data_IF_847091480121
#
_entry.id   IF_847091480121
#
_cell.length_a   1.000
_cell.length_b   1.000
_cell.length_c   1.000
_cell.angle_alpha   90.00
_cell.angle_beta   90.00
_cell.angle_gamma   90.00
#
_symmetry.space_group_name_H-M   'P 1'
#
loop_
_entity.id
_entity.type
_entity.pdbx_description
1 polymer ?
#
# COMPACT_ATOMS: atom_id res chain seq x y z
N UNK A 1 -31.43 24.99 -1.78
CA UNK A 1 -30.61 24.26 -1.65
C UNK A 1 -30.86 22.89 -2.05
N UNK A 2 -30.01 22.19 -2.87
CA UNK A 2 -30.42 20.82 -3.52
C UNK A 2 -28.69 19.75 -3.60
N UNK A 3 -29.04 18.76 -3.40
CA UNK A 3 -28.20 17.37 -3.52
C UNK A 3 -27.69 18.20 -4.81
N UNK A 4 -26.15 17.48 -3.89
CA UNK A 4 -25.12 18.08 -5.35
C UNK A 4 -24.38 16.80 -5.76
N UNK A 5 -24.50 16.53 -7.20
CA UNK A 5 -23.55 15.57 -7.92
C UNK A 5 -22.28 16.15 -8.51
N UNK A 6 -21.04 15.30 -8.32
CA UNK A 6 -19.96 15.42 -8.53
C UNK A 6 -19.26 14.39 -9.19
N UNK A 7 -19.02 14.54 -10.26
CA UNK A 7 -17.72 13.76 -11.28
C UNK A 7 -16.53 12.93 -10.52
N UNK A 8 -16.35 12.21 -10.45
CA UNK A 8 -15.14 11.30 -9.88
C UNK A 8 -14.04 12.11 -10.12
N UNK A 9 -13.84 12.56 -11.00
CA UNK A 9 -12.59 13.31 -11.63
C UNK A 9 -12.24 14.70 -10.94
N UNK A 10 -13.70 15.72 -10.98
CA UNK A 10 -14.14 16.67 -10.19
C UNK A 10 -13.28 16.56 -8.34
N UNK A 11 -14.10 15.36 -7.94
CA UNK A 11 -14.16 14.81 -6.42
C UNK A 11 -13.15 14.60 -6.07
N UNK A 12 -12.36 13.92 -6.66
CA UNK A 12 -10.70 13.63 -6.65
C UNK A 12 -9.75 14.70 -6.74
N UNK A 13 -9.80 15.81 -7.50
CA UNK A 13 -9.31 17.33 -7.74
C UNK A 13 -9.40 17.86 -6.20
N UNK A 14 -10.72 17.65 -5.49
CA UNK A 14 -11.18 18.63 -4.14
C UNK A 14 -11.23 17.64 -3.14
N UNK A 15 -10.32 16.47 -2.75
CA UNK A 15 -11.31 15.63 -2.13
C UNK A 15 -10.72 16.67 -0.10
N UNK A 16 -9.99 17.30 -0.22
CA UNK A 16 -9.51 18.22 0.70
C UNK A 16 -10.47 19.47 1.22
N UNK A 17 -11.34 19.56 -0.11
CA UNK A 17 -12.41 20.43 0.16
C UNK A 17 -13.75 19.81 0.84
N UNK A 18 -13.80 19.04 1.66
CA UNK A 18 -14.75 18.15 2.08
C UNK A 18 -14.84 17.89 3.17
N UNK A 19 -15.49 18.41 3.95
CA UNK A 19 -15.48 18.14 5.45
C UNK A 19 -15.44 16.80 6.43
N UNK A 20 -16.15 16.14 5.40
CA UNK A 20 -16.23 14.38 5.70
C UNK A 20 -16.27 14.05 4.12
N UNK A 21 -15.62 12.62 3.91
CA UNK A 21 -15.62 11.79 2.76
C UNK A 21 -17.02 10.50 3.80
N UNK A 22 -17.97 10.16 3.30
CA UNK A 22 -19.02 8.93 3.55
C UNK A 22 -19.08 7.92 3.32
N UNK A 23 -18.82 6.68 3.00
CA UNK A 23 -18.71 5.66 2.74
C UNK A 23 -19.75 4.48 3.25
N UNK A 24 -21.19 4.82 2.37
CA UNK A 24 -22.42 4.25 2.96
C UNK A 24 -22.44 2.61 2.23
N UNK A 25 -21.30 2.18 1.69
CA UNK A 25 -20.95 0.76 1.66
C UNK A 25 -20.71 0.09 3.14
N UNK A 26 -21.07 -1.32 3.01
CA UNK A 26 -20.80 -2.31 3.78
C UNK A 26 -19.54 -2.41 4.55
N UNK A 27 -19.22 -2.94 6.09
CA UNK A 27 -17.78 -2.74 6.03
C UNK A 27 -16.63 -3.65 5.69
N UNK A 28 -17.01 -4.53 5.13
CA UNK A 28 -16.38 -5.62 3.98
C UNK A 28 -15.99 -4.94 2.67
N UNK A 29 -17.16 -4.10 2.28
CA UNK A 29 -16.63 -3.07 1.27
C UNK A 29 -15.70 -1.99 1.49
N UNK A 30 -15.68 -1.50 2.44
CA UNK A 30 -14.91 -0.62 2.83
C UNK A 30 -13.59 -0.81 3.35
N UNK A 31 -13.60 -2.32 4.16
CA UNK A 31 -12.31 -2.83 4.02
C UNK A 31 -11.33 -3.21 3.05
N UNK A 32 -12.00 -3.67 2.05
CA UNK A 32 -11.39 -4.01 1.02
C UNK A 32 -10.25 -2.93 0.11
N UNK A 33 -11.35 -1.68 0.18
CA UNK A 33 -10.95 -0.41 -0.62
C UNK A 33 -11.58 0.81 -0.59
N UNK A 34 -11.42 2.29 -0.15
CA UNK A 34 -12.01 3.18 0.03
C UNK A 34 -11.34 4.22 -0.30
N UNK A 35 -12.13 5.80 -0.64
CA UNK A 35 -11.48 6.96 -0.77
C UNK A 35 -10.43 7.13 0.09
N UNK A 36 -9.20 8.05 -0.18
CA UNK A 36 -8.55 8.82 1.03
C UNK A 36 -9.62 9.11 1.41
N UNK A 37 -8.95 9.31 3.62
CA UNK A 37 -10.37 10.02 4.26
C UNK A 37 -11.43 9.77 4.68
N UNK A 38 -11.69 8.69 3.85
CA UNK A 38 -13.43 8.12 3.79
C UNK A 38 -13.32 7.71 5.18
N UNK A 39 -14.82 7.93 5.68
CA UNK A 39 -15.29 7.21 7.04
C UNK A 39 -16.57 6.36 6.50
N UNK A 40 -17.24 5.34 7.43
CA UNK A 40 -17.85 4.28 6.41
C UNK A 40 -18.85 4.33 7.69
N UNK A 41 -20.08 5.13 7.14
CA UNK A 41 -21.77 4.59 7.59
C UNK A 41 -22.35 4.08 6.81
N UNK A 42 -22.29 2.18 6.88
CA UNK A 42 -22.92 1.96 6.49
C UNK A 42 -24.14 2.09 6.18
N UNK A 43 -25.09 1.47 5.77
CA UNK A 43 -26.63 2.09 5.41
C UNK A 43 -27.41 0.52 5.53
N UNK A 44 -26.57 -0.24 5.10
CA UNK A 44 -26.57 -1.96 4.93
C UNK A 44 -25.27 -2.01 6.13
N UNK A 45 -25.11 -3.16 7.01
CA UNK A 45 -24.00 -3.93 7.01
C UNK A 45 -23.83 -5.02 6.38
N UNK A 46 -23.16 -5.67 6.45
CA UNK A 46 -22.63 -7.34 5.85
C UNK A 46 -23.68 -7.84 5.45
N UNK A 47 -24.26 -8.45 6.69
CA UNK A 47 -25.21 -9.47 7.23
C UNK A 47 -26.61 -8.52 6.72
N UNK A 48 -27.47 -7.88 6.32
CA UNK A 48 -28.06 -6.56 5.89
C UNK A 48 -28.32 -6.51 4.71
N UNK A 49 -26.86 -6.62 3.78
CA UNK A 49 -26.51 -6.41 2.90
C UNK A 49 -26.98 -7.85 2.26
N UNK A 50 -26.48 -9.52 2.56
CA UNK A 50 -26.44 -10.41 2.07
C UNK A 50 -27.92 -10.62 2.14
N UNK A 51 -28.34 -10.44 2.89
CA UNK A 51 -29.75 -10.54 3.48
C UNK A 51 -30.57 -10.30 1.96
N UNK A 52 -30.75 -8.95 1.88
CA UNK A 52 -31.34 -7.98 0.82
C UNK A 52 -31.30 -8.26 -0.55
N UNK A 53 -29.76 -8.89 -0.55
CA UNK A 53 -29.22 -9.06 -1.84
C UNK A 53 -29.65 -10.46 -1.96
N UNK A 54 -29.95 -11.64 -1.42
CA UNK A 54 -30.41 -12.80 -1.45
C UNK A 54 -31.94 -12.58 -2.16
N UNK A 55 -32.81 -12.13 -0.80
CA UNK A 55 -34.06 -11.83 -1.08
C UNK A 55 -34.03 -11.49 -2.82
N UNK A 56 -33.19 -10.40 -2.94
CA UNK A 56 -33.50 -9.72 -4.46
C UNK A 56 -33.33 -10.45 -5.60
N UNK A 57 -32.34 -11.87 -5.91
CA UNK A 57 -31.61 -12.53 -6.63
C UNK A 57 -32.80 -13.62 -6.56
N UNK A 58 -33.31 -14.34 -5.32
CA UNK A 58 -34.27 -15.52 -5.05
C UNK A 58 -35.02 -16.20 -4.69
N UNK A 59 -35.78 -14.34 -4.44
CA UNK A 59 -37.41 -14.47 -3.94
C UNK A 59 -38.54 -13.18 -4.74
N UNK A 60 -38.12 -11.74 -4.02
CA UNK A 60 -38.52 -10.99 -4.50
C UNK A 60 -38.05 -9.40 -4.85
N UNK A 61 -37.72 -8.70 -5.94
CA UNK A 61 -36.91 -8.12 -5.71
C UNK A 61 -37.81 -6.48 -5.20
N UNK A 62 -39.26 -7.11 -5.30
CA UNK A 62 -40.16 -5.92 -4.84
C UNK A 62 -40.05 -5.72 -3.01
N UNK A 63 -40.09 -7.27 -2.37
CA UNK A 63 -40.00 -7.25 -1.09
C UNK A 63 -38.95 -7.14 -0.61
N UNK A 64 -37.36 -7.34 -0.87
CA UNK A 64 -36.08 -7.18 -0.69
C UNK A 64 -36.03 -5.22 -0.61
N UNK A 65 -36.56 -4.62 -1.83
CA UNK A 65 -36.85 -2.85 -1.44
C UNK A 65 -37.62 -2.89 -0.25
N UNK A 66 -38.60 -3.17 0.04
CA UNK A 66 -39.58 -3.02 1.43
C UNK A 66 -38.42 -2.97 2.40
N UNK A 67 -38.08 -4.46 2.71
CA UNK A 67 -37.02 -5.35 3.80
C UNK A 67 -35.80 -3.99 4.13
N UNK A 68 -35.17 -3.79 2.75
CA UNK A 68 -33.70 -2.83 2.32
C UNK A 68 -34.54 -1.60 2.80
N UNK A 69 -35.42 -0.74 2.69
CA UNK A 69 -35.78 0.72 2.74
C UNK A 69 -35.92 0.55 4.51
N UNK A 70 -36.30 -0.59 4.75
CA UNK A 70 -36.78 -0.88 6.70
C UNK A 70 -35.31 -0.19 7.28
N UNK A 71 -34.05 -1.46 6.66
CA UNK A 71 -33.25 -1.19 7.39
C UNK A 71 -31.62 -0.16 7.09
N UNK A 72 -31.87 0.58 5.93
CA UNK A 72 -31.21 1.69 5.67
C UNK A 72 -31.98 2.59 6.52
N UNK A 73 -33.07 2.99 6.49
CA UNK A 73 -33.88 4.29 7.33
C UNK A 73 -33.43 4.09 8.72
N UNK A 74 -33.64 2.93 9.14
CA UNK A 74 -32.90 2.61 10.63
C UNK A 74 -31.55 3.25 10.77
N UNK A 75 -30.52 2.66 9.81
CA UNK A 75 -28.93 2.76 9.66
C UNK A 75 -28.82 3.94 9.80
N UNK A 76 -29.63 4.98 8.83
CA UNK A 76 -29.60 6.46 8.82
C UNK A 76 -29.80 7.31 9.98
N UNK A 77 -30.47 6.97 10.99
CA UNK A 77 -31.31 7.56 11.60
C UNK A 77 -30.28 7.55 12.43
N UNK A 78 -29.52 6.16 13.09
CA UNK A 78 -28.43 6.14 13.57
C UNK A 78 -26.68 6.64 13.69
N UNK A 79 -26.76 7.26 12.13
CA UNK A 79 -25.35 7.39 11.55
C UNK A 79 -26.28 9.24 12.22
N UNK A 80 -27.20 9.42 12.08
CA UNK A 80 -27.11 10.80 12.30
C UNK A 80 -27.26 11.17 13.54
N UNK A 81 -27.82 10.41 14.33
CA UNK A 81 -27.83 10.38 15.85
C UNK A 81 -26.01 10.52 16.32
N UNK A 82 -25.38 9.50 15.88
CA UNK A 82 -24.29 9.64 16.80
C UNK A 82 -23.26 10.13 15.54
N UNK A 83 -23.27 10.83 14.79
CA UNK A 83 -22.43 11.21 14.22
C UNK A 83 -22.59 13.18 12.84
N UNK A 84 -24.12 13.05 13.27
CA UNK A 84 -24.50 14.18 12.25
C UNK A 84 -24.73 15.38 13.49
N UNK A 85 -25.19 14.84 14.52
CA UNK A 85 -26.03 15.98 15.79
C UNK A 85 -25.39 16.88 16.09
N UNK A 86 -23.90 16.95 15.87
CA UNK A 86 -22.73 17.93 16.50
C UNK A 86 -22.30 18.65 15.14
N UNK A 87 -22.95 18.12 13.66
CA UNK A 87 -22.13 19.21 12.85
C UNK A 87 -22.61 20.11 12.61
N UNK A 88 -22.09 21.69 12.37
CA UNK A 88 -22.41 22.95 11.75
C UNK A 88 -23.50 22.92 10.47
N UNK A 89 -24.01 23.98 10.31
CA UNK A 89 -24.64 24.19 9.39
C UNK A 89 -24.37 23.73 8.21
N UNK A 90 -23.27 24.32 8.13
CA UNK A 90 -22.17 24.59 6.95
C UNK A 90 -21.17 22.99 6.34
N UNK A 91 -21.68 22.20 7.50
CA UNK A 91 -20.76 21.37 7.00
C UNK A 91 -21.54 19.94 5.36
N UNK A 92 -20.11 19.91 4.73
CA UNK A 92 -20.36 19.79 3.49
C UNK A 92 -19.57 18.23 3.00
N UNK A 93 -20.26 17.41 3.54
CA UNK A 93 -20.10 16.09 3.24
C UNK A 93 -19.91 15.26 1.76
N UNK A 94 -18.99 14.84 1.42
CA UNK A 94 -19.01 13.76 0.35
C UNK A 94 -19.71 12.43 0.43
N UNK A 95 -20.69 12.04 -0.02
CA UNK A 95 -21.26 10.32 0.13
C UNK A 95 -20.91 10.37 -0.68
N UNK A 96 -21.14 8.79 -1.14
CA UNK A 96 -20.81 7.72 -2.14
C UNK A 96 -21.28 6.25 -1.88
N UNK A 97 -21.70 5.20 -2.59
CA UNK A 97 -21.64 3.88 -2.37
C UNK A 97 -21.22 3.38 -3.58
N UNK A 98 -21.54 1.92 -4.09
CA UNK A 98 -20.26 1.63 -5.32
C UNK A 98 -21.21 1.70 -6.30
N UNK A 99 -21.87 2.42 -6.81
CA UNK A 99 -22.32 2.51 -8.06
C UNK A 99 -22.78 4.48 -8.34
N UNK A 100 -23.29 5.29 -7.09
CA UNK A 100 -23.66 6.06 -6.59
C UNK A 100 -25.15 6.27 -6.93
N UNK A 101 -25.60 4.83 -6.41
CA UNK A 101 -27.59 4.95 -6.92
C UNK A 101 -28.09 5.02 -5.17
N UNK A 102 -28.96 4.48 -4.86
CA UNK A 102 -29.94 3.97 -3.40
C UNK A 102 -29.48 4.25 -2.68
N UNK A 103 -28.81 3.49 -2.24
CA UNK A 103 -27.86 3.76 -0.78
C UNK A 103 -26.95 5.07 -0.31
N UNK A 104 -26.11 5.29 -1.24
CA UNK A 104 -26.29 6.81 -0.78
C UNK A 104 -26.85 7.80 -1.36
N UNK A 105 -27.65 7.74 -2.30
CA UNK A 105 -28.95 8.74 -2.11
C UNK A 105 -29.76 8.64 -1.19
N UNK A 106 -30.15 7.36 -0.38
CA UNK A 106 -30.65 7.59 0.24
C UNK A 106 -30.38 8.40 1.83
N UNK A 107 -28.58 8.18 2.28
CA UNK A 107 -28.22 8.96 3.48
C UNK A 107 -28.14 10.86 2.69
N UNK A 108 -27.99 11.21 1.69
CA UNK A 108 -28.04 12.32 1.00
C UNK A 108 -29.03 13.23 1.28
N UNK A 109 -30.28 12.29 0.79
CA UNK A 109 -31.24 12.72 0.69
C UNK A 109 -31.90 13.78 2.55
N UNK A 110 -31.56 12.84 3.23
CA UNK A 110 -31.96 13.18 4.94
C UNK A 110 -31.38 13.95 4.79
N UNK A 111 -29.35 13.85 4.91
CA UNK A 111 -28.83 14.93 5.23
C UNK A 111 -29.50 16.31 4.39
N UNK A 112 -29.46 16.50 3.56
CA UNK A 112 -29.72 17.35 2.67
C UNK A 112 -30.96 18.11 3.17
N UNK A 113 -32.38 17.42 3.65
CA UNK A 113 -33.14 17.97 3.94
C UNK A 113 -33.53 18.18 5.68
N UNK A 114 -32.00 17.98 6.20
CA UNK A 114 -32.19 18.50 7.33
C UNK A 114 -30.83 19.65 7.26
N UNK A 115 -30.77 20.08 5.74
CA UNK A 115 -30.15 21.66 5.88
C UNK A 115 -28.48 21.62 5.23
N UNK A 116 -28.00 20.31 5.04
CA UNK A 116 -26.73 20.09 4.87
C UNK A 116 -25.86 20.52 3.41
N UNK A 117 -25.01 21.11 3.40
CA UNK A 117 -24.65 21.09 1.41
C UNK A 117 -24.16 19.97 1.16
N UNK A 118 -24.37 19.15 0.72
CA UNK A 118 -24.25 17.26 0.85
C UNK A 118 -23.91 17.05 -0.92
N UNK A 119 -22.44 16.62 -1.04
CA UNK A 119 -22.00 16.27 -2.42
C UNK A 119 -22.38 14.44 -2.82
N UNK A 120 -22.84 14.02 -3.68
CA UNK A 120 -23.39 12.82 -4.09
C UNK A 120 -21.99 12.32 -5.28
N UNK A 121 -20.96 11.14 -4.90
CA UNK A 121 -20.24 10.98 -6.06
C UNK A 121 -20.76 10.28 -7.10
N UNK A 122 -20.96 10.90 -8.25
CA UNK A 122 -21.56 10.18 -9.31
C UNK A 122 -20.89 9.04 -10.07
N UNK A 123 -21.44 7.60 -10.41
CA UNK A 123 -20.94 6.47 -10.32
C UNK A 123 -20.37 5.78 -9.40
N UNK A 124 -20.07 6.28 -8.03
CA UNK A 124 -19.76 5.75 -6.81
C UNK A 124 -18.35 5.45 -6.81
N UNK A 125 -17.93 4.73 -5.84
CA UNK A 125 -16.58 3.95 -5.68
C UNK A 125 -16.19 3.47 -7.23
N UNK A 126 -17.13 2.97 -7.90
CA UNK A 126 -16.54 2.35 -9.30
C UNK A 126 -15.89 3.66 -9.99
N UNK A 127 -16.29 4.76 -10.43
CA UNK A 127 -15.66 5.43 -10.99
C UNK A 127 -14.49 6.32 -10.41
N UNK A 128 -14.88 6.51 -9.17
CA UNK A 128 -13.58 6.66 -8.49
C UNK A 128 -12.14 5.81 -8.59
N UNK A 129 -12.39 4.38 -8.77
CA UNK A 129 -11.45 3.50 -9.28
C UNK A 129 -11.30 2.99 -10.79
N UNK A 130 -12.16 3.39 -11.56
CA UNK A 130 -11.81 4.02 -13.43
C UNK A 130 -10.79 5.08 -12.95
N UNK A 131 -11.01 6.41 -12.45
CA UNK A 131 -10.84 7.57 -12.15
C UNK A 131 -8.64 7.68 -11.96
N UNK A 132 -8.70 6.57 -10.68
CA UNK A 132 -7.13 6.43 -10.12
C UNK A 132 -6.84 5.80 -10.94
N UNK A 133 -7.00 4.60 -11.56
CA UNK A 133 -6.55 3.68 -12.77
C UNK A 133 -6.43 4.56 -14.01
N UNK A 134 -6.77 5.07 -14.10
CA UNK A 134 -6.50 6.04 -15.50
C UNK A 134 -5.13 6.98 -15.00
N UNK A 135 -5.22 7.70 -13.54
CA UNK A 135 -4.01 8.49 -13.37
C UNK A 135 -3.01 7.67 -13.06
N UNK A 136 -2.94 6.32 -12.70
CA UNK A 136 -2.41 5.60 -13.05
C UNK A 136 -1.19 4.91 -14.04
N UNK A 137 -1.67 5.20 -14.81
CA UNK A 137 -0.78 4.62 -16.32
C UNK A 137 -0.07 6.52 -16.79
N UNK A 138 -0.51 6.95 -15.98
CA UNK A 138 0.16 8.35 -16.55
C UNK A 138 1.22 9.56 -15.31
N UNK A 139 0.60 9.27 -14.57
CA UNK A 139 1.68 9.86 -13.55
C UNK A 139 2.58 9.39 -13.22
N UNK A 140 3.47 8.38 -13.71
CA UNK A 140 4.78 8.03 -12.92
C UNK A 140 5.50 8.44 -14.87
N UNK A 141 4.52 8.64 -15.90
CA UNK A 141 6.05 9.17 -16.91
C UNK A 141 5.89 10.68 -16.50
N UNK A 142 5.51 11.34 -15.41
CA UNK A 142 5.57 12.88 -15.06
C UNK A 142 7.07 13.17 -14.07
N UNK A 143 7.14 11.87 -13.46
CA UNK A 143 7.96 12.05 -12.18
C UNK A 143 9.65 11.60 -12.68
N UNK A 144 10.41 12.49 -12.23
CA UNK A 144 11.17 11.76 -12.18
C UNK A 144 12.44 11.10 -11.15
N UNK A 145 12.57 9.76 -11.21
CA UNK A 145 12.98 8.59 -10.76
C UNK A 145 14.18 8.08 -10.59
N UNK A 146 14.62 7.88 -8.81
CA UNK A 146 15.91 7.39 -8.77
C UNK A 146 15.86 6.02 -8.07
N UNK A 147 16.29 4.96 -8.58
CA UNK A 147 16.20 4.02 -7.81
C UNK A 147 17.33 3.01 -6.94
N UNK A 148 16.77 3.17 -6.19
CA UNK A 148 17.70 2.66 -4.37
C UNK A 148 17.86 1.18 -4.12
N UNK A 149 18.96 0.75 -5.81
CA UNK A 149 19.45 -0.64 -5.64
C UNK A 149 20.25 -0.97 -4.39
N UNK A 150 20.12 -2.35 -3.77
CA UNK A 150 21.19 -3.31 -3.65
C UNK A 150 20.71 -4.51 -2.72
N UNK A 151 21.76 -5.52 -2.25
CA UNK A 151 21.67 -6.91 -2.02
C UNK A 151 20.46 -6.72 -0.77
N UNK A 152 20.22 -8.16 -0.70
CA UNK A 152 19.09 -8.27 0.94
C UNK A 152 20.10 -7.94 2.20
N UNK A 153 19.14 -6.98 3.07
CA UNK A 153 20.39 -7.20 4.25
C UNK A 153 20.86 -5.36 4.23
N UNK A 154 21.14 -4.65 3.54
CA UNK A 154 21.91 -3.41 2.89
C UNK A 154 21.36 -2.57 3.32
N UNK A 155 20.39 -2.04 4.35
CA UNK A 155 19.52 -1.33 4.89
C UNK A 155 18.98 -0.11 3.82
N UNK A 156 18.50 -0.73 2.87
CA UNK A 156 17.57 0.32 1.79
C UNK A 156 16.29 1.08 2.15
N UNK A 157 15.50 0.48 3.08
CA UNK A 157 14.78 0.69 3.33
C UNK A 157 14.92 2.04 4.57
N UNK A 158 15.96 1.51 5.82
CA UNK A 158 16.01 2.64 6.41
C UNK A 158 16.81 3.72 6.04
N UNK A 159 17.49 3.61 4.95
CA UNK A 159 18.16 4.85 3.82
C UNK A 159 16.90 5.90 2.96
N UNK A 160 15.98 4.75 2.63
CA UNK A 160 14.48 5.61 2.58
C UNK A 160 14.03 6.71 3.49
N UNK A 161 13.65 5.53 4.16
CA UNK A 161 13.46 6.49 5.65
C UNK A 161 13.95 7.99 5.99
N UNK A 162 15.86 7.65 6.16
CA UNK A 162 16.72 8.49 6.24
C UNK A 162 16.27 9.90 5.10
N UNK A 163 16.50 9.51 4.00
CA UNK A 163 16.36 10.82 3.03
C UNK A 163 14.91 11.09 2.86
N UNK A 164 13.27 10.59 3.74
CA UNK A 164 12.02 11.11 4.18
C UNK A 164 12.69 12.08 5.02
N UNK A 165 12.61 11.53 6.19
CA UNK A 165 13.63 12.26 7.30
C UNK A 165 14.06 13.87 7.10
N UNK A 166 15.12 13.38 5.91
CA UNK A 166 15.64 14.74 5.34
C UNK A 166 14.87 15.88 4.36
N UNK A 167 13.94 15.20 4.16
CA UNK A 167 12.66 16.16 3.28
C UNK A 167 12.80 15.42 2.05
N UNK A 168 13.49 14.62 1.40
CA UNK A 168 13.53 14.02 -0.19
C UNK A 168 12.25 13.60 -0.22
N UNK A 169 11.73 13.23 -1.58
CA UNK A 169 10.60 12.84 -1.95
C UNK A 169 11.09 10.94 -1.99
N UNK A 170 10.24 10.15 -1.04
CA UNK A 170 10.24 8.69 -0.91
C UNK A 170 8.97 8.38 -1.96
N UNK A 171 9.32 6.85 -2.51
CA UNK A 171 8.58 6.17 -2.87
C UNK A 171 8.39 4.98 -2.25
N UNK A 172 7.98 4.70 -1.32
CA UNK A 172 8.10 3.08 0.12
C UNK A 172 7.03 2.50 -0.77
N UNK A 173 7.85 1.43 -1.66
CA UNK A 173 6.94 0.77 -2.09
C UNK A 173 6.27 -0.68 -1.26
N UNK A 174 7.37 -1.13 -0.57
CA UNK A 174 7.20 -2.34 0.94
C UNK A 174 6.59 -1.88 2.00
N UNK A 175 6.68 -0.40 2.19
CA UNK A 175 5.28 0.61 3.01
C UNK A 175 4.50 0.29 2.55
N UNK A 176 3.87 0.80 1.48
CA UNK A 176 2.55 0.51 1.13
C UNK A 176 1.91 -0.46 0.84
N UNK A 177 2.97 -1.87 0.72
CA UNK A 177 2.53 -3.27 0.56
C UNK A 177 2.03 -3.90 2.06
N UNK A 178 2.93 -2.94 2.81
CA UNK A 178 2.80 -4.04 4.11
C UNK A 178 3.86 -5.40 4.05
N UNK A 179 5.27 -5.13 3.56
CA UNK A 179 6.03 -6.10 3.38
C UNK A 179 7.18 -5.97 2.49
N UNK A 180 8.06 -6.87 3.21
CA UNK A 180 9.70 -6.16 2.56
C UNK A 180 10.15 -7.22 1.51
N UNK A 181 9.37 -7.18 0.30
CA UNK A 181 9.68 -7.80 -0.96
C UNK A 181 10.73 -9.28 -0.68
N UNK A 182 10.85 -9.99 -0.27
CA UNK A 182 11.36 -11.19 0.41
C UNK A 182 10.16 -12.48 0.49
N UNK A 183 10.73 -13.77 0.47
CA UNK A 183 10.04 -14.92 0.91
C UNK A 183 9.80 -14.56 2.61
N UNK A 184 10.74 -14.09 3.39
CA UNK A 184 10.70 -13.37 4.74
C UNK A 184 9.62 -12.38 5.27
N UNK A 185 9.16 -12.02 3.92
CA UNK A 185 8.71 -10.47 3.71
C UNK A 185 7.59 -9.73 4.38
N UNK A 186 6.53 -11.18 4.89
CA UNK A 186 5.23 -10.88 5.72
C UNK A 186 5.48 -10.62 6.83
N UNK A 187 4.66 -9.30 7.32
CA UNK A 187 5.15 -8.40 8.84
C UNK A 187 4.07 -9.15 9.85
N UNK A 188 4.77 -9.59 10.78
CA UNK A 188 3.77 -10.25 11.84
C UNK A 188 2.36 -9.09 12.37
N UNK A 189 1.77 -9.76 11.88
CA UNK A 189 0.24 -9.18 12.65
C UNK A 189 -0.26 -8.25 11.91
N UNK A 190 0.53 -7.95 10.75
CA UNK A 190 -0.14 -6.89 9.86
C UNK A 190 -0.52 -7.44 8.28
N UNK A 191 -1.49 -8.01 7.79
CA UNK A 191 -1.55 -8.05 6.63
C UNK A 191 -1.35 -7.12 5.53
N UNK A 192 -1.12 -7.86 4.66
CA UNK A 192 -0.92 -7.03 3.23
C UNK A 192 -2.65 -6.13 3.15
N UNK A 193 -2.57 -5.28 2.19
CA UNK A 193 -3.52 -4.91 2.23
C UNK A 193 -4.22 -5.32 0.12
N UNK A 194 -5.66 -5.54 0.50
CA UNK A 194 -5.98 -5.56 -0.98
C UNK A 194 -5.35 -5.21 -2.73
N UNK A 195 -4.88 -5.58 -3.09
CA UNK A 195 -4.65 -5.12 -4.34
C UNK A 195 -4.91 -3.58 -4.72
N UNK A 196 -6.49 -3.63 -4.68
CA UNK A 196 -7.45 -1.54 -5.08
C UNK A 196 -6.73 -0.72 -3.78
N UNK A 197 -6.39 -1.45 -2.66
CA UNK A 197 -6.42 -0.90 -1.57
C UNK A 197 -4.48 -0.04 -1.74
N UNK A 198 -3.88 -1.18 -2.20
CA UNK A 198 -2.72 -0.49 -2.47
C UNK A 198 -2.74 0.54 -3.76
N UNK A 199 -3.21 -0.36 -4.71
CA UNK A 199 -3.57 0.67 -6.17
C UNK A 199 -4.41 2.50 -5.62
N UNK A 200 -5.10 2.41 -4.87
CA UNK A 200 -5.51 3.94 -4.09
C UNK A 200 -4.43 4.16 -3.13
N UNK A 201 -3.29 3.33 -2.33
CA UNK A 201 -2.49 4.33 -1.20
C UNK A 201 -1.31 5.07 -2.76
N UNK A 202 -0.89 4.20 -3.50
CA UNK A 202 0.34 4.39 -4.29
C UNK A 202 -0.10 5.52 -5.33
N UNK A 203 -1.33 5.71 -5.88
CA UNK A 203 -1.71 6.84 -6.45
C UNK A 203 -2.05 7.72 -5.71
N UNK A 204 -2.46 7.78 -4.13
CA UNK A 204 -2.23 8.41 -3.89
C UNK A 204 -0.48 9.32 -3.34
N UNK A 205 -0.07 8.28 -3.10
CA UNK A 205 1.67 8.90 -2.84
C UNK A 205 2.15 9.31 -4.25
N UNK A 206 2.21 8.94 -5.35
CA UNK A 206 2.29 9.59 -6.55
C UNK A 206 1.37 11.15 -6.73
N UNK A 207 0.62 11.09 -6.22
CA UNK A 207 -0.03 12.51 -6.51
C UNK A 207 0.84 13.65 -5.63
N UNK A 208 0.72 13.10 -4.59
CA UNK A 208 1.77 14.04 -3.76
C UNK A 208 2.96 14.52 -3.81
N UNK A 209 3.31 14.32 -4.96
CA UNK A 209 5.14 14.23 -5.00
C UNK A 209 5.60 15.10 -6.90
N UNK A 210 6.68 16.09 -6.20
CA UNK A 210 6.75 17.62 -7.53
C UNK A 210 7.27 16.85 -8.26
N UNK A 211 7.01 17.05 -9.34
CA UNK A 211 7.43 16.55 -11.06
C UNK A 211 9.45 17.07 -10.54
N UNK A 212 9.37 17.94 -10.07
CA UNK A 212 10.87 18.62 -10.58
C UNK A 212 11.63 18.37 -9.49
N UNK A 213 10.96 17.23 -8.53
CA UNK A 213 12.14 16.74 -8.02
C UNK A 213 12.29 15.58 -8.29
N UNK A 214 13.55 15.33 -7.86
CA UNK A 214 13.84 13.27 -7.65
C UNK A 214 13.18 12.50 -6.57
N UNK A 215 12.45 11.67 -7.02
CA UNK A 215 11.92 10.61 -6.30
C UNK A 215 12.43 9.38 -6.49
N UNK A 216 13.20 9.11 -4.99
CA UNK A 216 13.56 7.68 -4.56
C UNK A 216 12.54 6.83 -4.17
N UNK A 217 13.49 5.25 -4.91
CA UNK A 217 12.40 4.45 -4.65
C UNK A 217 13.28 3.58 -4.92
N UNK A 218 12.85 2.15 -4.15
CA UNK A 218 13.63 0.67 -4.08
C UNK A 218 13.66 0.02 -5.40
N UNK A 219 14.19 -0.82 -5.43
CA UNK A 219 14.49 -1.83 -7.04
C UNK A 219 13.67 -2.82 -6.58
N UNK A 220 12.50 -2.94 -7.00
CA UNK A 220 11.35 -4.06 -6.61
C UNK A 220 11.40 -4.85 -8.01
N UNK A 221 10.74 -5.89 -7.51
CA UNK A 221 10.49 -6.78 -8.58
C UNK A 221 8.58 -5.94 -9.13
N UNK A 222 8.07 -6.92 -10.21
CA UNK A 222 6.76 -6.61 -10.68
C UNK A 222 6.28 -6.90 -9.53
N UNK A 223 5.80 -7.56 -8.59
CA UNK A 223 5.24 -8.29 -7.35
C UNK A 223 6.11 -7.95 -6.02
N UNK A 224 5.43 -7.57 -5.29
CA UNK A 224 5.60 -7.24 -3.62
C UNK A 224 4.60 -8.40 -3.06
N UNK A 225 5.36 -9.07 -2.59
CA UNK A 225 4.42 -10.31 -2.17
C UNK A 225 3.57 -10.75 -2.75
N UNK A 226 1.98 -10.86 -2.83
CA UNK A 226 1.57 -10.98 -3.61
C UNK A 226 0.59 -9.58 -4.43
N UNK A 227 1.03 -8.46 -4.21
CA UNK A 227 0.57 -7.35 -4.73
C UNK A 227 1.22 -6.98 -6.35
N UNK A 228 0.72 -6.53 -7.12
CA UNK A 228 1.48 -6.08 -8.12
C UNK A 228 1.76 -4.38 -8.24
N UNK A 229 2.76 -4.45 -9.30
CA UNK A 229 3.30 -3.10 -8.90
C UNK A 229 2.75 -2.23 -10.78
N UNK A 230 1.59 -1.69 -10.90
CA UNK A 230 1.18 -1.24 -11.93
C UNK A 230 2.13 -1.04 -13.06
N UNK A 231 1.99 -1.38 -14.29
CA UNK A 231 2.71 -1.67 -15.10
C UNK A 231 3.78 -0.38 -15.87
N UNK A 232 2.99 0.87 -15.88
CA UNK A 232 3.55 2.01 -16.04
C UNK A 232 4.45 2.46 -15.64
N UNK A 233 4.17 2.68 -13.80
CA UNK A 233 5.03 2.67 -12.99
C UNK A 233 6.15 1.75 -13.26
N UNK A 234 5.98 0.74 -13.04
CA UNK A 234 7.14 -0.36 -13.73
C UNK A 234 8.09 -0.15 -14.70
N UNK A 235 7.62 0.63 -15.61
CA UNK A 235 8.59 0.89 -16.98
C UNK A 235 9.53 1.58 -16.39
N UNK A 236 8.81 2.75 -15.66
CA UNK A 236 9.25 3.73 -15.25
C UNK A 236 10.75 3.57 -14.46
N UNK A 237 10.70 2.28 -13.51
CA UNK A 237 11.59 2.40 -12.38
C UNK A 237 12.51 1.63 -12.85
N UNK A 238 12.09 1.07 -14.74
CA UNK A 238 13.23 -0.26 -14.60
C UNK A 238 14.01 0.68 -15.71
N UNK A 239 13.69 1.32 -16.59
CA UNK A 239 14.18 2.35 -17.20
C UNK A 239 15.33 3.88 -16.35
N UNK A 240 14.48 4.29 -15.04
CA UNK A 240 15.43 5.17 -14.31
C UNK A 240 16.90 4.66 -13.75
N UNK A 241 17.39 6.20 -13.87
CA UNK A 241 18.93 5.70 -13.11
C UNK A 241 19.08 5.13 -11.57
N UNK A 242 19.93 4.26 -11.77
CA UNK A 242 20.06 3.33 -10.54
C UNK A 242 21.11 3.72 -9.39
N UNK A 243 20.85 3.32 -8.36
CA UNK A 243 22.05 3.78 -7.34
C UNK A 243 22.21 3.24 -6.51
N UNK A 244 23.36 2.35 -6.18
CA UNK A 244 23.46 0.94 -5.42
C UNK A 244 24.28 1.08 -4.40
N UNK A 245 23.41 0.51 -2.97
CA UNK A 245 23.81 0.43 -1.54
C UNK A 245 24.66 -0.77 -1.52
N UNK A 246 25.75 -0.60 -1.26
CA UNK A 246 26.92 -2.04 -0.77
C UNK A 246 27.02 -1.61 0.79
N UNK A 247 27.13 -2.98 1.13
CA UNK A 247 27.13 -3.28 2.68
C UNK A 247 27.86 -4.34 3.49
N UNK A 248 28.85 -4.45 3.76
CA UNK A 248 29.49 -5.39 4.46
C UNK A 248 28.64 -6.82 4.84
N UNK A 249 28.97 -8.17 3.79
CA UNK A 249 28.46 -9.44 4.99
C UNK A 249 28.13 -9.25 6.41
N UNK A 250 28.55 -9.24 6.42
CA UNK A 250 28.98 -9.49 8.43
C UNK A 250 28.08 -8.06 9.49
N UNK A 251 27.63 -7.06 8.96
CA UNK A 251 26.98 -6.19 8.95
C UNK A 251 25.37 -6.17 8.35
N UNK A 252 25.72 -6.71 7.21
CA UNK A 252 24.29 -6.84 6.31
C UNK A 252 23.03 -8.44 7.10
N UNK A 253 23.96 -9.30 7.90
CA UNK A 253 23.76 -10.20 8.81
C UNK A 253 23.40 -9.88 10.20
N UNK A 254 24.38 -8.75 10.72
CA UNK A 254 23.68 -8.35 11.61
C UNK A 254 22.64 -7.45 11.73
N UNK A 255 22.20 -6.70 10.77
CA UNK A 255 21.29 -5.82 10.33
C UNK A 255 19.71 -6.60 10.08
N UNK A 256 19.92 -7.62 9.64
CA UNK A 256 19.09 -8.67 9.48
C UNK A 256 18.76 -9.25 10.66
N UNK A 257 19.60 -9.91 11.38
CA UNK A 257 19.02 -10.60 12.80
C UNK A 257 18.56 -9.45 13.60
N UNK A 258 18.80 -8.27 13.85
CA UNK A 258 17.88 -7.34 14.49
C UNK A 258 16.61 -7.18 14.06
N UNK A 259 16.65 -6.50 12.27
CA UNK A 259 15.34 -6.24 11.51
C UNK A 259 14.33 -7.41 12.04
N UNK A 260 14.25 -8.78 11.65
CA UNK A 260 14.26 -9.77 12.08
C UNK A 260 14.11 -10.45 13.30
N UNK A 261 13.98 -9.49 14.44
CA UNK A 261 14.60 -9.76 15.63
C UNK A 261 12.90 -11.04 16.12
N UNK A 262 11.87 -10.89 15.61
CA UNK A 262 10.39 -11.62 15.80
C UNK A 262 11.19 -13.36 15.24
N UNK A 263 12.39 -13.36 14.42
CA UNK A 263 12.31 -14.91 13.35
C UNK A 263 13.59 -15.31 14.94
N UNK A 264 14.32 -14.63 15.19
CA UNK A 264 15.39 -14.92 16.88
C UNK A 264 14.66 -15.18 17.84
N UNK A 265 13.52 -14.69 18.16
CA UNK A 265 12.21 -15.49 19.49
C UNK A 265 12.05 -16.48 19.01
N UNK A 266 11.20 -16.72 17.60
CA UNK A 266 10.76 -18.07 17.17
C UNK A 266 11.20 -18.77 15.90
N UNK A 267 12.26 -19.40 16.57
CA UNK A 267 12.77 -20.56 15.32
C UNK A 267 12.16 -21.34 14.96
N UNK A 268 11.26 -21.70 15.20
CA UNK A 268 10.03 -22.64 14.14
C UNK A 268 9.02 -22.15 13.11
N UNK A 269 8.88 -20.79 13.27
CA UNK A 269 8.39 -19.73 12.54
C UNK A 269 9.63 -19.72 11.63
N UNK A 270 10.62 -19.24 11.70
CA UNK A 270 11.48 -19.03 10.98
C UNK A 270 11.73 -20.07 9.88
N UNK A 271 11.78 -21.73 10.72
CA UNK A 271 12.16 -22.62 10.29
C UNK A 271 10.79 -23.28 8.91
N UNK A 272 9.65 -22.80 9.30
CA UNK A 272 8.53 -22.92 8.44
C UNK A 272 8.67 -22.43 7.51
N UNK A 273 8.96 -20.79 7.56
CA UNK A 273 9.25 -20.00 6.06
C UNK A 273 10.29 -20.46 4.94
N UNK A 274 11.48 -20.88 5.41
CA UNK A 274 12.76 -21.55 4.84
C UNK A 274 12.28 -22.89 4.19
N UNK A 275 10.92 -23.55 4.81
CA UNK A 275 10.69 -24.56 3.55
C UNK A 275 10.17 -23.94 2.52
N UNK A 276 9.63 -23.23 2.08
CA UNK A 276 9.29 -22.31 1.08
C UNK A 276 10.25 -22.52 0.12
N UNK A 277 11.87 -22.62 0.52
CA UNK A 277 12.68 -22.64 -0.69
C UNK A 277 13.04 -23.89 -1.09
N UNK A 278 12.53 -25.32 -0.86
CA UNK A 278 12.52 -26.96 -1.14
C UNK A 278 12.77 -26.39 -2.61
N UNK A 279 11.34 -26.35 -3.13
CA UNK A 279 11.61 -26.39 -4.54
C UNK A 279 12.91 -25.53 -4.71
N UNK A 280 13.41 -24.58 -4.79
CA UNK A 280 14.09 -23.49 -5.54
C UNK A 280 15.74 -24.39 -4.76
N UNK A 281 16.23 -24.42 -3.74
CA UNK A 281 17.04 -24.92 -3.19
C UNK A 281 17.24 -26.49 -2.83
N UNK A 282 16.55 -27.28 -2.73
CA UNK A 282 16.08 -28.86 -2.39
C UNK A 282 16.44 -28.94 -1.14
N UNK A 283 15.69 -30.11 -0.51
CA UNK A 283 15.17 -30.57 0.75
C UNK A 283 16.04 -30.64 1.21
N UNK A 284 16.85 -31.34 1.10
CA UNK A 284 18.29 -31.34 2.16
C UNK A 284 19.27 -30.49 2.38
N UNK A 285 19.52 -29.10 1.65
CA UNK A 285 19.95 -27.53 1.72
C UNK A 285 19.12 -26.82 3.09
N UNK A 286 17.73 -26.94 3.22
CA UNK A 286 16.61 -26.49 3.49
C UNK A 286 16.67 -27.52 4.95
N UNK A 287 16.89 -28.74 5.22
CA UNK A 287 16.87 -29.03 6.07
C UNK A 287 17.94 -29.23 7.28
N UNK A 288 19.31 -28.75 6.49
CA UNK A 288 20.66 -28.16 7.16
C UNK A 288 19.95 -27.02 7.61
N UNK A 289 19.76 -25.94 6.85
CA UNK A 289 19.46 -24.87 7.67
C UNK A 289 18.14 -24.93 8.34
N UNK A 290 17.67 -25.66 8.36
CA UNK A 290 16.93 -25.62 9.73
C UNK A 290 16.93 -25.99 10.66
N UNK A 291 17.81 -27.18 10.53
CA UNK A 291 19.02 -27.44 11.59
C UNK A 291 19.99 -27.14 12.69
N UNK A 292 20.86 -26.10 11.97
CA UNK A 292 21.27 -24.86 12.30
C UNK A 292 20.83 -23.99 12.92
N UNK A 293 19.70 -23.76 12.59
CA UNK A 293 18.68 -22.73 12.91
C UNK A 293 18.07 -23.44 14.59
N UNK A 294 17.81 -24.23 14.71
CA UNK A 294 17.45 -24.85 15.96
C UNK A 294 18.70 -24.87 16.63
N UNK A 295 19.53 -25.25 16.19
CA UNK A 295 20.63 -25.24 16.74
C UNK A 295 21.63 -24.27 17.71
N UNK A 296 21.11 -23.10 17.45
CA UNK A 296 21.19 -21.72 17.76
C UNK A 296 22.54 -21.19 16.74
N UNK A 297 22.40 -21.32 15.44
CA UNK A 297 23.24 -20.99 14.35
C UNK A 297 23.14 -19.88 13.20
N UNK A 298 21.37 -19.28 14.01
CA UNK A 298 21.08 -18.31 12.67
C UNK A 298 21.73 -17.29 12.18
N UNK A 299 22.53 -17.42 12.84
CA UNK A 299 23.72 -15.89 12.02
C UNK A 299 24.57 -16.62 10.95
N UNK A 300 25.02 -18.16 10.74
CA UNK A 300 25.25 -18.75 9.82
C UNK A 300 24.25 -18.92 9.00
N UNK A 301 22.83 -19.65 9.14
CA UNK A 301 21.81 -19.83 8.16
C UNK A 301 21.56 -18.46 7.61
N UNK A 302 21.55 -17.51 7.91
CA UNK A 302 21.32 -16.33 7.19
C UNK A 302 22.12 -15.63 6.08
N UNK A 303 23.71 -15.94 6.87
CA UNK A 303 24.97 -15.73 5.97
C UNK A 303 25.11 -16.65 4.52
N UNK A 304 24.83 -17.54 4.82
CA UNK A 304 24.46 -19.04 4.15
C UNK A 304 23.30 -18.73 2.94
N UNK A 305 22.16 -18.04 3.50
CA UNK A 305 20.90 -17.72 2.60
C UNK A 305 21.22 -16.55 1.77
N UNK A 306 22.08 -15.34 2.25
CA UNK A 306 22.38 -14.26 1.49
C UNK A 306 23.61 -14.65 0.47
N UNK A 307 24.44 -15.54 0.97
CA UNK A 307 25.53 -15.49 -0.60
C UNK A 307 25.02 -16.73 -1.72
N UNK A 308 23.96 -17.62 -1.07
CA UNK A 308 23.78 -19.04 -1.83
C UNK A 308 22.12 -18.84 -2.37
N UNK A 309 21.27 -17.93 -2.16
CA UNK A 309 20.02 -17.48 -2.00
C UNK A 309 19.51 -16.09 -2.94
N UNK A 310 19.95 -14.77 -1.98
CA UNK A 310 19.35 -13.66 -2.23
C UNK A 310 20.01 -13.15 -2.74
N UNK A 311 22.14 -13.10 -2.90
CA UNK A 311 22.29 -12.31 -3.75
C UNK A 311 22.93 -12.44 -5.21
N UNK A 312 22.54 -14.06 -4.89
CA UNK A 312 22.67 -14.34 -6.98
C UNK A 312 21.33 -14.13 -7.74
N UNK A 313 20.29 -14.26 -6.95
CA UNK A 313 18.91 -14.03 -7.10
C UNK A 313 18.79 -12.75 -7.64
N UNK A 314 19.10 -11.64 -7.05
CA UNK A 314 19.53 -10.35 -6.84
C UNK A 314 19.74 -9.90 -7.75
N UNK A 315 20.99 -10.06 -8.34
CA UNK A 315 22.03 -9.45 -9.05
C UNK A 315 21.19 -9.88 -10.49
N UNK A 316 21.04 -11.28 -10.79
CA UNK A 316 20.13 -11.53 -11.89
C UNK A 316 19.24 -10.72 -12.35
N UNK A 317 18.12 -10.62 -11.31
CA UNK A 317 17.00 -9.80 -11.29
C UNK A 317 17.43 -8.53 -11.86
N UNK A 318 17.88 -7.62 -10.78
CA UNK A 318 18.68 -6.08 -11.05
C UNK A 318 19.01 -5.81 -12.69
N UNK A 319 20.13 -7.36 -13.33
CA UNK A 319 20.90 -6.94 -14.39
C UNK A 319 20.01 -7.26 -15.71
N UNK A 320 19.03 -8.07 -15.18
CA UNK A 320 18.01 -8.17 -16.40
C UNK A 320 16.71 -7.24 -16.29
N UNK A 321 16.60 -6.48 -15.26
CA UNK A 321 15.05 -5.38 -15.22
C UNK A 321 15.91 -3.85 -15.09
N UNK A 322 16.63 -3.97 -14.95
CA UNK A 322 17.19 -2.79 -14.88
C UNK A 322 18.33 -1.89 -15.78
N UNK A 323 18.02 -1.24 -16.50
CA UNK A 323 19.28 -0.57 -17.62
C UNK A 323 20.49 0.13 -17.05
N UNK A 324 20.10 0.86 -16.33
CA UNK A 324 20.96 1.75 -15.75
C UNK A 324 22.41 0.52 -14.37
N UNK A 325 21.41 -0.23 -13.98
CA UNK A 325 22.11 -1.35 -12.61
C UNK A 325 23.63 -1.29 -12.96
N UNK A 326 23.83 -1.46 -14.08
CA UNK A 326 25.37 -2.07 -14.60
C UNK A 326 26.42 -0.82 -14.24
N UNK A 327 26.19 0.47 -15.00
CA UNK A 327 26.94 1.49 -14.07
C UNK A 327 26.37 2.11 -13.49
N UNK A 328 25.55 1.90 -12.44
CA UNK A 328 24.92 2.61 -11.39
C UNK A 328 26.03 3.39 -10.78
N UNK A 329 26.52 4.28 -9.89
CA UNK A 329 27.10 4.48 -8.83
C UNK A 329 26.89 4.10 -7.30
N UNK A 330 27.70 3.68 -6.87
CA UNK A 330 28.09 2.91 -5.55
C UNK A 330 28.15 3.86 -4.33
N UNK A 331 26.96 3.28 -3.24
CA UNK A 331 27.57 4.19 -1.89
C UNK A 331 27.69 2.99 -0.66
N UNK A 332 28.53 2.98 -0.76
CA UNK A 332 29.12 2.50 0.88
C UNK A 332 29.32 2.44 2.49
N UNK A 333 27.39 1.92 2.64
CA UNK A 333 27.58 1.96 4.07
C UNK A 333 28.56 0.76 5.01
N UNK A 334 29.28 1.66 6.25
CA UNK A 334 30.10 0.99 6.96
C UNK A 334 29.16 0.02 7.72
N UNK A 335 27.75 0.40 8.27
CA UNK A 335 26.43 -0.35 9.17
C UNK A 335 25.69 0.47 8.33
N UNK A 336 24.40 -0.03 9.36
CA UNK A 336 23.05 0.40 9.32
C UNK A 336 22.98 1.40 10.55
N UNK A 337 23.85 1.90 11.10
CA UNK A 337 23.43 2.86 12.44
C UNK A 337 22.96 4.31 11.71
N UNK A 338 22.40 5.32 12.31
CA UNK A 338 21.13 6.00 12.01
C UNK A 338 22.13 7.31 11.65
N UNK A 339 23.18 7.55 12.30
CA UNK A 339 24.68 8.75 11.58
C UNK A 339 25.29 8.13 10.40
N UNK A 340 25.13 7.01 9.87
CA UNK A 340 25.62 6.41 8.55
C UNK A 340 24.53 6.52 7.69
N UNK A 341 23.84 6.49 8.13
CA UNK A 341 22.16 6.55 7.41
C UNK A 341 22.20 8.02 6.65
N UNK A 342 22.29 8.83 7.64
CA UNK A 342 21.83 10.27 7.67
C UNK A 342 22.98 10.77 6.67
N UNK A 343 24.53 10.39 6.76
CA UNK A 343 25.47 10.95 5.46
C UNK A 343 25.38 10.15 4.73
N UNK A 344 24.95 9.16 4.71
CA UNK A 344 24.71 8.81 3.30
C UNK A 344 23.58 9.23 2.36
N UNK A 345 22.29 9.84 3.16
CA UNK A 345 21.15 10.44 2.64
C UNK A 345 21.27 11.30 2.84
N UNK A 346 22.01 12.52 2.92
CA UNK A 346 22.53 13.85 2.37
C UNK A 346 23.46 13.35 1.23
N UNK A 347 24.22 12.52 1.19
CA UNK A 347 25.09 12.59 -0.09
C UNK A 347 24.00 12.06 -0.99
N UNK A 348 23.00 11.08 -1.16
CA UNK A 348 22.48 11.04 -2.42
C UNK A 348 21.36 12.46 -2.26
N UNK A 349 21.04 13.50 -1.53
CA UNK A 349 20.32 14.20 -1.97
C UNK A 349 20.74 15.44 -2.51
N UNK A 350 22.46 15.90 -2.38
CA UNK A 350 22.95 16.67 -3.04
C UNK A 350 23.70 16.34 -4.47
N UNK A 351 23.22 14.57 -4.68
CA UNK A 351 24.00 14.30 -6.08
C UNK A 351 25.63 14.19 -5.78
N UNK A 352 26.20 14.21 -4.95
CA UNK A 352 27.37 14.23 -4.55
C UNK A 352 27.78 12.73 -4.77
N UNK A 353 26.38 11.72 -4.98
CA UNK A 353 26.77 10.30 -5.28
C UNK A 353 26.91 9.85 -7.05
N UNK A 354 28.08 10.40 -7.12
CA UNK A 354 29.02 9.56 -8.50
C UNK A 354 29.57 9.07 -8.51
#
# INVERSE_FOLDING_TARGET
MGLKRIAATEAIARLAGFDAIVDVRSESEYAEDRLPGAVNWPVLNDEERRIVGTEYKQVSPFDARKRGAVLVARNIARHIETHAMARPRGWRPLVYCWRGGQRSGALATVLDQIGFTVHVLEGGYREFRRAILAELETLPAALSLRVVCGRTGSAKSRLLQALAAAGEPVLDLEALARHRGSVLGPLPGQPQPSQKAFETALWQALRSMAPERVVHVEGESRTIGRLRIPEALLQRLRAAPCVQVQMPLAERVAFLLEDYEHFVHDVDAFCERLAALREVRGAAVVERWQAAARGGQLATVVEELLAQHYDPTYERSMARNFAAFGAAPTINLADAAPATLAAAAAALATGAAS
#
